data_IF_902793538108
#
_entry.id   IF_902793538108
#
_cell.length_a   1.000
_cell.length_b   1.000
_cell.length_c   1.000
_cell.angle_alpha   90.00
_cell.angle_beta   90.00
_cell.angle_gamma   90.00
#
_symmetry.space_group_name_H-M   'P 1'
#
loop_
_entity.id
_entity.type
_entity.pdbx_description
1 polymer ?
#
# COMPACT_ATOMS: atom_id res chain seq x y z
N UNK A 1 8.71 -6.60 -11.67
CA UNK A 1 8.58 -7.60 -11.51
C UNK A 1 7.26 -8.55 -11.94
N UNK A 2 6.24 -7.84 -11.43
CA UNK A 2 5.38 -8.82 -11.70
C UNK A 2 4.28 -8.16 -12.59
N UNK A 3 4.57 -7.13 -13.50
CA UNK A 3 3.77 -6.89 -14.89
C UNK A 3 4.76 -7.58 -16.23
N UNK A 4 6.23 -7.81 -15.50
CA UNK A 4 6.75 -8.63 -17.21
C UNK A 4 6.58 -10.06 -16.36
N UNK A 5 5.73 -10.50 -15.72
CA UNK A 5 5.11 -11.98 -15.70
C UNK A 5 4.22 -12.55 -16.17
N UNK A 6 3.21 -10.85 -16.00
CA UNK A 6 1.60 -10.90 -16.87
C UNK A 6 2.59 -10.75 -17.85
N UNK A 7 3.03 -10.28 -18.56
CA UNK A 7 3.46 -10.56 -20.53
C UNK A 7 4.22 -11.49 -20.37
N UNK A 8 4.83 -12.34 -19.69
CA UNK A 8 5.62 -13.55 -19.77
C UNK A 8 5.48 -14.49 -18.72
N UNK A 9 4.58 -15.45 -18.38
CA UNK A 9 4.28 -16.49 -18.06
C UNK A 9 5.46 -17.14 -17.25
N UNK A 10 6.14 -17.25 -18.25
CA UNK A 10 7.47 -18.55 -18.02
C UNK A 10 8.89 -18.20 -17.17
N UNK A 11 8.13 -16.33 -16.90
CA UNK A 11 9.41 -15.68 -16.84
C UNK A 11 10.11 -16.20 -15.19
N UNK A 12 9.17 -16.78 -14.55
CA UNK A 12 9.74 -16.97 -12.94
C UNK A 12 10.38 -18.56 -13.11
N UNK A 13 10.20 -19.19 -14.00
CA UNK A 13 10.11 -20.83 -14.20
C UNK A 13 11.67 -20.56 -15.13
N UNK A 14 12.21 -19.69 -15.69
CA UNK A 14 13.51 -19.05 -16.24
C UNK A 14 14.40 -18.91 -15.33
N UNK A 15 13.62 -17.76 -14.28
CA UNK A 15 14.72 -17.24 -13.65
C UNK A 15 15.01 -18.55 -12.39
N UNK A 16 13.97 -19.40 -11.69
CA UNK A 16 14.45 -20.57 -10.93
C UNK A 16 15.48 -21.72 -12.01
N UNK A 17 15.07 -21.56 -12.83
CA UNK A 17 15.88 -22.50 -13.89
C UNK A 17 18.00 -21.83 -13.75
N UNK A 18 18.01 -20.61 -14.02
CA UNK A 18 19.02 -20.08 -14.05
C UNK A 18 19.75 -20.22 -12.61
N UNK A 19 19.05 -19.98 -11.19
CA UNK A 19 19.41 -20.14 -10.04
C UNK A 19 19.79 -21.08 -9.65
N UNK A 20 18.84 -22.25 -10.08
CA UNK A 20 19.20 -23.90 -10.07
C UNK A 20 20.69 -24.57 -10.31
N UNK A 21 20.88 -23.65 -11.72
CA UNK A 21 22.05 -24.15 -12.85
C UNK A 21 23.53 -23.23 -12.02
N UNK A 22 22.84 -22.24 -10.69
CA UNK A 22 24.60 -21.74 -10.33
C UNK A 22 24.92 -20.90 -11.69
N UNK A 23 24.31 -20.64 -12.81
CA UNK A 23 25.01 -19.95 -13.96
C UNK A 23 24.84 -18.55 -13.90
N UNK A 24 24.40 -18.40 -12.74
CA UNK A 24 24.68 -16.70 -12.89
C UNK A 24 25.44 -16.04 -11.81
N UNK A 25 26.46 -14.87 -12.08
CA UNK A 25 27.40 -14.34 -12.15
C UNK A 25 27.55 -13.15 -11.32
N UNK A 26 26.52 -12.87 -10.94
CA UNK A 26 25.80 -11.70 -10.38
C UNK A 26 24.47 -11.93 -9.58
N UNK A 27 24.50 -10.72 -8.44
CA UNK A 27 23.11 -11.30 -7.76
C UNK A 27 22.15 -10.64 -8.25
N UNK A 28 20.63 -11.17 -8.32
CA UNK A 28 19.30 -10.74 -8.80
C UNK A 28 18.59 -9.86 -7.59
N UNK A 29 18.33 -9.04 -8.21
CA UNK A 29 17.21 -8.21 -7.24
C UNK A 29 15.86 -8.34 -7.95
N UNK A 30 14.77 -8.66 -7.70
CA UNK A 30 13.64 -8.72 -7.94
C UNK A 30 12.50 -7.35 -7.21
N UNK A 31 12.21 -6.48 -7.96
CA UNK A 31 11.19 -5.20 -7.07
C UNK A 31 10.02 -5.94 -8.07
N UNK A 32 9.09 -5.00 -6.93
CA UNK A 32 7.37 -4.74 -7.19
C UNK A 32 6.88 -3.49 -6.92
N UNK A 33 5.59 -2.87 -6.92
CA UNK A 33 5.16 -2.09 -6.27
C UNK A 33 3.91 -3.14 -5.63
N UNK A 34 3.40 -3.88 -6.53
CA UNK A 34 2.31 -4.47 -5.91
C UNK A 34 2.75 -5.77 -4.53
N UNK A 35 2.56 -5.53 -3.42
CA UNK A 35 2.40 -6.36 -2.48
C UNK A 35 1.72 -7.94 -2.75
N UNK A 36 0.45 -7.55 -3.20
CA UNK A 36 0.00 -8.90 -3.45
C UNK A 36 0.51 -9.93 -4.30
N UNK A 37 1.13 -9.41 -5.53
CA UNK A 37 1.73 -10.14 -6.85
C UNK A 37 3.04 -10.55 -6.81
N UNK A 38 3.57 -9.77 -5.59
CA UNK A 38 5.06 -10.19 -5.63
C UNK A 38 5.02 -11.42 -4.00
N UNK A 39 3.97 -11.13 -3.58
CA UNK A 39 3.88 -12.57 -2.58
C UNK A 39 3.08 -14.11 -2.94
N UNK A 40 2.29 -13.49 -4.14
CA UNK A 40 2.19 -14.61 -4.72
C UNK A 40 2.97 -15.60 -5.46
N UNK A 41 3.91 -14.27 -6.44
CA UNK A 41 5.27 -14.88 -7.06
C UNK A 41 6.13 -15.61 -6.92
N UNK A 42 7.09 -14.63 -5.17
CA UNK A 42 8.03 -15.23 -4.33
C UNK A 42 7.26 -15.93 -3.47
N UNK A 43 6.49 -15.84 -2.19
CA UNK A 43 6.57 -16.64 -1.12
C UNK A 43 4.64 -17.96 -1.41
N UNK A 44 4.23 -17.84 -2.28
CA UNK A 44 3.21 -19.01 -2.53
C UNK A 44 4.23 -20.35 -3.08
N UNK A 45 3.81 -21.41 -2.24
CA UNK A 45 4.67 -22.61 -2.04
C UNK A 45 4.58 -23.02 -3.65
N UNK A 46 3.54 -22.71 -4.29
CA UNK A 46 3.39 -23.22 -5.56
C UNK A 46 4.05 -22.45 -6.84
N UNK A 47 4.64 -21.59 -6.38
CA UNK A 47 5.02 -21.18 -7.41
C UNK A 47 6.33 -21.25 -7.61
N UNK A 48 6.87 -21.18 -8.75
CA UNK A 48 8.65 -21.60 -9.04
C UNK A 48 9.57 -20.85 -8.34
N UNK A 49 9.42 -19.47 -7.84
CA UNK A 49 10.19 -18.71 -7.47
C UNK A 49 10.38 -18.80 -5.07
N UNK A 50 9.28 -19.55 -4.85
CA UNK A 50 9.34 -20.02 -3.58
C UNK A 50 10.66 -20.33 -3.15
N UNK A 51 10.99 -19.89 -1.69
CA UNK A 51 12.28 -20.34 -1.15
C UNK A 51 13.80 -20.56 -2.22
N UNK A 52 13.93 -19.61 -3.30
CA UNK A 52 15.12 -19.00 -3.77
C UNK A 52 15.46 -17.50 -3.13
N UNK A 53 15.32 -17.11 -2.76
CA UNK A 53 15.45 -15.35 -2.30
C UNK A 53 15.98 -15.80 -1.05
N UNK A 54 16.76 -15.57 -1.16
CA UNK A 54 18.68 -14.88 0.32
C UNK A 54 17.55 -14.40 1.36
N UNK A 55 17.01 -12.81 0.77
CA UNK A 55 16.66 -12.06 1.21
C UNK A 55 15.16 -11.39 0.90
N UNK A 56 14.24 -11.05 1.21
CA UNK A 56 13.13 -10.74 1.01
C UNK A 56 12.80 -9.14 2.34
N UNK A 57 13.33 -7.76 1.43
CA UNK A 57 13.01 -6.70 1.96
C UNK A 57 11.12 -6.20 1.79
N UNK A 58 10.63 -5.79 2.79
CA UNK A 58 9.71 -4.88 2.90
C UNK A 58 9.80 -3.12 2.64
N UNK A 59 10.30 -2.58 2.03
CA UNK A 59 10.31 -1.78 1.88
C UNK A 59 8.97 -0.43 2.61
N UNK A 60 9.62 -0.09 3.79
CA UNK A 60 8.53 1.59 4.21
C UNK A 60 8.42 2.24 4.34
N UNK A 61 7.50 3.04 4.14
CA UNK A 61 7.25 4.60 3.87
C UNK A 61 8.44 4.92 4.52
N UNK A 62 9.37 6.49 3.81
CA UNK A 62 9.91 6.82 4.36
C UNK A 62 9.85 7.63 4.73
N UNK A 63 10.82 7.97 6.95
CA UNK A 63 10.38 8.41 7.76
C UNK A 63 10.09 9.70 7.88
N UNK A 64 8.82 10.47 8.85
CA UNK A 64 9.21 11.81 8.77
C UNK A 64 10.23 12.78 8.85
N UNK A 65 11.07 12.22 9.20
CA UNK A 65 12.79 13.13 9.64
C UNK A 65 13.23 13.12 8.42
N UNK A 66 12.92 13.21 7.20
CA UNK A 66 13.77 13.32 6.40
C UNK A 66 12.91 14.12 5.11
N UNK A 67 11.39 14.16 5.54
CA UNK A 67 10.98 14.77 4.77
C UNK A 67 11.30 16.69 4.16
N UNK A 68 11.38 16.89 6.29
CA UNK A 68 12.13 18.40 5.91
C UNK A 68 13.29 18.65 5.39
N UNK A 69 13.99 17.64 5.23
CA UNK A 69 15.53 18.38 4.08
C UNK A 69 15.38 17.80 2.99
N UNK A 70 14.43 17.28 2.54
CA UNK A 70 14.09 16.98 0.52
C UNK A 70 13.78 18.18 0.67
N UNK A 71 12.24 18.72 1.09
CA UNK A 71 11.63 20.28 1.18
C UNK A 71 12.09 21.19 1.38
N UNK A 72 13.06 21.17 2.05
CA UNK A 72 13.87 22.48 2.90
C UNK A 72 12.97 23.09 3.36
N UNK A 73 12.10 22.68 4.13
CA UNK A 73 11.30 23.08 5.14
C UNK A 73 11.69 23.04 6.58
N UNK A 74 11.10 23.58 8.04
CA UNK A 74 11.41 23.35 9.27
C UNK A 74 10.72 22.09 9.56
N UNK A 75 10.87 21.58 11.32
CA UNK A 75 10.47 20.30 12.25
C UNK A 75 8.95 20.77 11.71
N UNK A 76 8.25 21.56 11.89
CA UNK A 76 6.52 21.70 12.07
C UNK A 76 6.22 21.70 10.54
N UNK A 77 6.99 22.33 9.88
CA UNK A 77 6.02 22.21 8.74
C UNK A 77 6.60 20.63 7.82
N UNK A 78 7.69 20.35 8.04
CA UNK A 78 7.70 18.71 7.45
C UNK A 78 6.78 17.67 8.31
N UNK A 79 6.45 18.14 9.57
CA UNK A 79 5.02 17.13 10.01
C UNK A 79 3.66 17.78 9.21
N UNK A 80 2.96 18.50 8.75
CA UNK A 80 2.64 18.81 8.16
C UNK A 80 2.44 18.58 6.51
N UNK A 81 3.91 18.74 5.57
CA UNK A 81 3.58 18.29 4.57
C UNK A 81 3.48 16.69 4.60
N UNK A 82 4.53 15.91 5.43
CA UNK A 82 4.32 14.36 5.62
C UNK A 82 2.67 14.24 5.80
N UNK A 83 1.88 15.00 6.63
CA UNK A 83 0.49 14.53 6.89
C UNK A 83 -0.29 14.34 5.49
N UNK A 84 0.31 14.64 4.25
CA UNK A 84 -0.60 14.86 3.20
C UNK A 84 0.07 13.84 2.16
N UNK A 85 1.78 13.95 1.83
CA UNK A 85 2.66 13.41 0.57
C UNK A 85 2.83 11.57 1.78
N UNK A 86 3.13 11.77 2.95
CA UNK A 86 3.52 10.24 3.72
C UNK A 86 4.57 10.04 3.22
N UNK A 87 5.33 8.95 3.43
CA UNK A 87 6.90 9.00 3.00
C UNK A 87 7.20 8.20 1.80
N UNK A 88 6.36 9.02 0.29
CA UNK A 88 6.58 8.01 -0.72
C UNK A 88 7.56 9.13 -1.57
N UNK A 89 8.51 8.98 -1.76
CA UNK A 89 9.72 9.99 -2.63
C UNK A 89 9.23 10.53 -3.78
N UNK A 90 8.52 9.59 -4.56
CA UNK A 90 7.62 10.30 -6.53
C UNK A 90 6.68 11.43 -5.80
N UNK A 91 5.86 11.51 -4.16
CA UNK A 91 5.08 12.50 -3.73
C UNK A 91 6.19 13.48 -3.58
N UNK A 92 6.81 13.43 -2.91
CA UNK A 92 8.11 14.41 -2.50
C UNK A 92 8.56 15.37 -3.56
N UNK A 93 9.04 14.31 -4.59
CA UNK A 93 9.34 15.11 -5.91
C UNK A 93 8.36 16.14 -6.63
N UNK A 94 6.94 15.58 -6.77
CA UNK A 94 6.05 16.50 -7.46
C UNK A 94 5.95 17.78 -6.69
N UNK A 95 5.60 17.19 -4.97
CA UNK A 95 5.74 18.67 -4.46
C UNK A 95 6.24 19.55 -4.39
N UNK A 96 7.75 19.41 -4.37
CA UNK A 96 8.81 20.18 -4.49
C UNK A 96 9.09 21.44 -5.83
N UNK A 97 8.06 20.97 -7.13
CA UNK A 97 7.80 21.94 -8.21
C UNK A 97 6.77 23.07 -7.53
N UNK A 98 6.10 22.86 -6.60
CA UNK A 98 5.02 23.70 -6.11
C UNK A 98 5.65 24.92 -5.28
N UNK A 99 5.27 26.25 -5.33
CA UNK A 99 6.21 27.19 -4.07
C UNK A 99 5.41 27.00 -2.63
N UNK A 100 4.07 26.12 -2.31
CA UNK A 100 3.89 26.29 -1.22
C UNK A 100 2.67 25.17 -1.10
N UNK A 101 2.26 24.03 -0.54
CA UNK A 101 1.78 22.78 0.08
C UNK A 101 0.44 23.19 -0.22
N UNK A 102 -0.15 24.41 0.20
CA UNK A 102 -1.61 24.29 -0.62
C UNK A 102 -2.07 24.13 -2.29
N UNK A 103 -1.04 25.34 -2.87
CA UNK A 103 -0.89 24.98 -4.13
C UNK A 103 -0.71 23.59 -5.00
N UNK A 104 -0.13 23.18 -4.21
CA UNK A 104 0.81 21.61 -5.05
C UNK A 104 -0.67 20.80 -4.37
N UNK A 105 -1.64 20.51 -3.21
CA UNK A 105 -2.53 19.90 -2.76
C UNK A 105 -3.80 20.03 -3.76
N UNK A 106 -3.81 21.74 -4.09
CA UNK A 106 -4.79 21.96 -5.19
C UNK A 106 -4.75 21.28 -6.29
N UNK A 107 -3.63 21.17 -7.08
CA UNK A 107 -2.81 21.21 -8.58
C UNK A 107 -2.91 19.88 -8.34
N UNK A 108 -1.79 18.96 -7.71
CA UNK A 108 -1.92 18.00 -8.14
C UNK A 108 -3.13 16.42 -7.51
N UNK A 109 -4.01 16.99 -6.53
CA UNK A 109 -4.93 16.22 -5.64
C UNK A 109 -6.07 16.51 -5.73
N UNK A 110 -6.53 17.58 -6.27
CA UNK A 110 -7.89 17.99 -5.85
C UNK A 110 -8.68 18.48 -7.91
N UNK A 111 -7.47 18.90 -8.23
CA UNK A 111 -7.71 19.10 -9.62
C UNK A 111 -7.74 17.76 -10.73
N UNK A 112 -9.21 17.94 -11.10
CA UNK A 112 -9.62 16.78 -11.85
C UNK A 112 -8.40 16.14 -12.94
N UNK A 113 -7.65 16.96 -13.32
CA UNK A 113 -6.71 16.74 -14.62
C UNK A 113 -5.24 16.40 -13.36
N UNK A 114 -5.14 16.64 -12.06
CA UNK A 114 -4.44 16.46 -11.48
C UNK A 114 -3.21 14.91 -11.54
N UNK A 115 -2.11 14.69 -11.49
CA UNK A 115 -1.64 13.21 -11.65
C UNK A 115 -1.77 12.49 -10.52
N UNK A 116 -2.40 13.08 -9.39
CA UNK A 116 -2.38 12.25 -8.10
C UNK A 116 -3.85 12.27 -7.76
N UNK A 117 -5.29 12.59 -8.76
CA UNK A 117 -6.71 13.19 -8.64
C UNK A 117 -6.95 11.41 -8.45
N UNK A 118 -6.43 10.58 -9.38
CA UNK A 118 -6.98 9.13 -9.45
C UNK A 118 -5.96 8.02 -9.08
N UNK A 119 -5.33 8.76 -7.65
CA UNK A 119 -3.95 7.80 -7.60
C UNK A 119 -4.81 6.87 -6.56
N UNK A 120 -5.99 6.96 -6.25
CA UNK A 120 -5.87 6.43 -4.73
C UNK A 120 -6.77 4.96 -5.40
N UNK A 121 -7.41 5.13 -6.38
CA UNK A 121 -8.08 4.54 -7.52
C UNK A 121 -7.29 3.36 -8.71
N UNK A 122 -5.87 3.89 -8.75
CA UNK A 122 -5.16 3.05 -8.98
C UNK A 122 -4.68 1.95 -8.66
N UNK A 123 -3.86 2.80 -7.26
CA UNK A 123 -3.46 1.93 -6.02
C UNK A 123 -4.65 0.62 -5.82
N UNK A 124 -5.46 1.02 -4.99
CA UNK A 124 -6.21 -0.42 -5.21
C UNK A 124 -6.44 -1.32 -6.33
N UNK A 125 -6.70 -0.64 -7.46
CA UNK A 125 -7.02 -1.51 -8.75
C UNK A 125 -5.59 -2.77 -9.07
N UNK A 126 -4.80 -2.23 -8.80
CA UNK A 126 -3.41 -2.94 -8.89
C UNK A 126 -3.46 -4.18 -7.69
N UNK A 127 -3.85 -3.71 -6.35
CA UNK A 127 -3.63 -4.87 -5.05
C UNK A 127 -5.20 -5.60 -5.01
N UNK A 128 -6.43 -5.52 -5.73
CA UNK A 128 -7.81 -5.43 -4.99
C UNK A 128 -8.65 -5.78 -6.17
N UNK A 129 -8.95 -7.00 -6.57
CA UNK A 129 -10.24 -7.06 -7.42
C UNK A 129 -11.41 -6.57 -6.84
N UNK A 130 -12.10 -6.61 -5.70
CA UNK A 130 -13.10 -5.16 -5.96
C UNK A 130 -13.21 -4.04 -5.07
N UNK A 131 -12.30 -2.98 -6.04
CA UNK A 131 -12.22 -1.70 -5.73
C UNK A 131 -13.32 -0.85 -5.46
N UNK A 132 -14.24 -1.18 -5.69
CA UNK A 132 -16.05 -0.56 -5.49
C UNK A 132 -15.60 -0.32 -4.03
N UNK A 133 -16.11 -1.51 -3.49
CA UNK A 133 -16.11 -1.97 -1.85
C UNK A 133 -15.22 -1.76 -1.65
N UNK A 134 -14.09 -1.44 -2.09
CA UNK A 134 -12.84 -1.34 -1.04
C UNK A 134 -12.62 0.25 -1.05
N UNK A 135 -13.31 1.24 -2.23
CA UNK A 135 -12.98 2.22 -1.43
C UNK A 135 -13.84 2.96 -0.99
N UNK A 136 -15.27 2.14 -0.78
CA UNK A 136 -16.33 2.89 -0.48
C UNK A 136 -15.38 2.22 1.02
N UNK A 137 -15.52 1.28 1.81
CA UNK A 137 -15.10 0.95 3.00
C UNK A 137 -13.86 2.06 3.46
N UNK A 138 -13.09 2.68 2.73
CA UNK A 138 -12.28 2.90 2.84
C UNK A 138 -12.72 4.83 3.29
N UNK A 139 -13.01 5.60 2.24
CA UNK A 139 -13.99 6.48 2.36
C UNK A 139 -14.86 6.86 3.98
N UNK A 140 -15.60 5.38 3.68
CA UNK A 140 -15.83 5.52 5.59
C UNK A 140 -15.61 5.26 6.72
N UNK A 141 -14.33 5.12 6.46
CA UNK A 141 -13.37 5.42 7.34
C UNK A 141 -12.45 6.15 7.34
N UNK A 142 -12.01 6.70 6.39
CA UNK A 142 -11.61 8.21 6.43
C UNK A 142 -12.42 9.56 6.54
N UNK A 143 -14.05 9.19 6.65
CA UNK A 143 -14.83 10.21 7.38
C UNK A 143 -15.39 9.50 8.73
N UNK A 144 -14.37 9.05 9.49
CA UNK A 144 -14.18 8.79 10.98
C UNK A 144 -15.09 7.91 11.57
N UNK A 145 -15.32 6.72 10.45
CA UNK A 145 -16.28 5.65 11.40
C UNK A 145 -15.39 4.34 11.03
N UNK A 146 -15.07 3.90 12.23
CA UNK A 146 -13.78 3.15 12.89
C UNK A 146 -14.47 1.68 13.21
N UNK A 147 -16.14 1.29 13.52
CA UNK A 147 -16.57 0.05 14.06
C UNK A 147 -17.29 -1.05 12.86
N UNK A 148 -16.64 -1.82 13.05
CA UNK A 148 -17.27 -3.00 11.74
C UNK A 148 -18.83 -2.86 11.56
N UNK A 149 -19.65 -2.72 12.92
CA UNK A 149 -20.78 -2.95 12.42
C UNK A 149 -21.20 -1.47 12.19
N UNK A 150 -20.77 -0.06 12.06
CA UNK A 150 -21.09 1.40 11.84
C UNK A 150 -20.75 1.26 10.28
N UNK A 151 -19.68 0.39 10.13
CA UNK A 151 -18.68 0.46 8.36
C UNK A 151 -19.48 0.17 7.73
N UNK A 152 -20.04 -1.36 8.36
CA UNK A 152 -20.92 -2.41 7.52
C UNK A 152 -22.21 -1.97 7.47
N UNK A 153 -22.92 -1.09 8.15
CA UNK A 153 -24.49 -0.49 8.05
C UNK A 153 -24.61 0.50 7.10
N UNK A 154 -23.01 1.63 7.17
CA UNK A 154 -22.95 2.89 6.20
C UNK A 154 -22.90 1.93 4.64
N UNK A 155 -22.01 0.60 4.74
CA UNK A 155 -22.17 0.38 2.96
C UNK A 155 -23.42 -0.43 2.67
N UNK A 156 -24.18 -0.38 3.63
CA UNK A 156 -25.07 -1.43 3.28
C UNK A 156 -25.38 -2.68 3.22
N UNK A 157 -23.70 -3.67 4.25
CA UNK A 157 -23.80 -4.42 4.17
C UNK A 157 -23.78 -5.50 5.67
N UNK A 158 -23.81 -6.64 5.44
CA UNK A 158 -23.68 -7.41 7.11
C UNK A 158 -22.22 -7.01 7.01
N UNK A 159 -21.61 -7.27 8.53
CA UNK A 159 -20.65 -7.07 8.96
C UNK A 159 -19.67 -8.16 8.75
N UNK A 160 -20.38 -9.66 8.14
CA UNK A 160 -19.64 -10.72 7.70
C UNK A 160 -18.95 -10.60 6.03
N UNK A 161 -20.30 -9.90 5.44
CA UNK A 161 -19.56 -9.61 3.95
C UNK A 161 -18.00 -8.48 4.00
N UNK A 162 -18.33 -7.58 4.92
CA UNK A 162 -17.06 -6.76 5.14
C UNK A 162 -15.87 -7.13 5.84
N UNK A 163 -15.78 -8.11 5.91
CA UNK A 163 -15.12 -8.85 7.41
C UNK A 163 -13.67 -9.09 6.28
N UNK A 164 -13.66 -9.75 5.13
CA UNK A 164 -12.77 -10.23 4.48
C UNK A 164 -12.10 -8.78 3.53
N UNK A 165 -12.81 -7.80 3.23
CA UNK A 165 -12.09 -6.89 2.36
C UNK A 165 -11.59 -6.17 3.83
N UNK A 166 -12.04 -5.69 4.28
CA UNK A 166 -11.17 -5.34 5.98
C UNK A 166 -9.82 -6.02 6.00
N UNK A 167 -9.81 -7.22 6.11
CA UNK A 167 -8.89 -8.22 6.46
C UNK A 167 -7.70 -7.53 5.42
N UNK A 168 -7.82 -7.99 4.04
CA UNK A 168 -7.08 -7.73 2.90
C UNK A 168 -6.63 -6.26 2.86
N UNK A 169 -7.35 -5.08 3.27
CA UNK A 169 -7.30 -3.96 3.29
C UNK A 169 -6.07 -3.63 4.47
N UNK A 170 -5.73 -4.44 5.70
CA UNK A 170 -5.08 -3.97 6.90
C UNK A 170 -3.96 -5.34 6.41
N UNK A 171 -3.54 -6.46 5.57
CA UNK A 171 -2.89 -7.44 5.15
C UNK A 171 -1.90 -6.28 4.14
N UNK A 172 -2.60 -5.50 3.15
CA UNK A 172 -1.94 -4.50 2.39
C UNK A 172 -1.43 -3.28 2.96
N UNK A 173 -2.11 -2.98 3.96
CA UNK A 173 -1.20 -1.92 5.08
C UNK A 173 -2.50 -0.58 4.82
N UNK A 174 -3.23 -0.70 4.28
CA UNK A 174 -4.16 0.91 3.69
C UNK A 174 -5.03 1.28 4.85
N UNK A 175 -5.33 -0.13 5.75
CA UNK A 175 -5.97 0.33 7.19
C UNK A 175 -5.12 -0.87 8.43
N UNK A 176 -5.31 0.47 9.45
CA UNK A 176 -4.47 -0.54 10.96
C UNK A 176 -5.72 -0.77 11.85
N UNK A 177 -5.70 -1.92 12.52
CA UNK A 177 -6.90 -2.36 13.48
C UNK A 177 -6.21 -2.15 14.78
N UNK A 178 -6.79 -1.37 15.53
CA UNK A 178 -6.14 -0.89 17.14
C UNK A 178 -7.56 -1.60 18.17
N UNK A 179 -6.47 -1.89 18.81
CA UNK A 179 -7.33 -2.30 19.89
C UNK A 179 -7.25 -2.12 21.25
N UNK A 180 -7.76 -2.23 22.39
CA UNK A 180 -7.46 -1.84 23.81
C UNK A 180 -6.26 -2.61 24.47
N UNK A 181 -5.42 -1.82 24.97
CA UNK A 181 -3.98 -2.23 25.64
C UNK A 181 -4.34 -3.80 26.71
N UNK A 182 -3.69 -4.24 26.02
CA UNK A 182 -3.73 -5.97 26.79
C UNK A 182 -4.93 -6.85 26.45
N UNK A 183 -5.22 -6.35 25.33
CA UNK A 183 -6.62 -7.69 24.74
C UNK A 183 -5.49 -8.16 23.55
N UNK A 184 -6.40 -9.33 23.59
CA UNK A 184 -5.99 -10.45 22.00
C UNK A 184 -6.85 -9.48 20.84
N UNK A 185 -5.83 -9.66 19.97
CA UNK A 185 -6.26 -8.59 18.74
C UNK A 185 -7.45 -9.71 17.86
N UNK A 186 -6.97 -11.21 18.01
CA UNK A 186 -8.14 -11.90 17.35
C UNK A 186 -9.00 -12.59 18.30
N UNK A 187 -9.18 -12.14 19.44
CA UNK A 187 -10.08 -12.16 20.43
C UNK A 187 -10.77 -10.69 20.70
N UNK A 188 -10.29 -9.68 20.79
CA UNK A 188 -10.90 -8.75 20.94
C UNK A 188 -12.06 -8.18 19.95
N UNK A 189 -13.39 -8.17 20.60
CA UNK A 189 -14.52 -7.26 19.95
C UNK A 189 -14.89 -5.86 20.13
N UNK A 190 -13.40 -5.07 20.28
CA UNK A 190 -13.65 -3.87 20.56
C UNK A 190 -12.46 -2.72 19.69
N UNK A 191 -12.14 -3.91 18.90
CA UNK A 191 -11.24 -3.07 17.52
C UNK A 191 -11.59 -2.31 16.88
N UNK A 192 -10.95 -1.34 16.60
CA UNK A 192 -11.52 0.03 15.92
C UNK A 192 -10.44 0.06 14.04
N UNK A 193 -11.09 0.64 13.11
CA UNK A 193 -10.13 0.55 12.09
C UNK A 193 -9.82 2.12 11.70
N UNK A 194 -8.63 2.17 11.46
CA UNK A 194 -7.96 3.75 10.89
C UNK A 194 -7.64 3.94 9.99
N UNK A 195 -7.07 4.26 8.82
CA UNK A 195 -6.46 4.89 7.48
C UNK A 195 -4.64 4.99 8.31
#
# INVERSE_FOLDING_TARGET
>A
FPYMVKSCASLPSVIQKLLNGKTLKYDLIICGSSQQLMQGYVLDKREPLYGLADEIIKLPPIPVSYIGQALNVNTIAAVEEYSIWGGIPRYWELRADYPDMDTAIRELALDTKGILAEEPQRLLRDDLRDTIQTSTILSIIGNGVNRITEIASRAGKEATQISEPLSKLRELGYIRREIPFGESEKKSKKGIYRI
#
